data_IF_375007602248
#
_entry.id   IF_375007602248
#
_cell.length_a   1.000
_cell.length_b   1.000
_cell.length_c   1.000
_cell.angle_alpha   90.00
_cell.angle_beta   90.00
_cell.angle_gamma   90.00
#
_symmetry.space_group_name_H-M   'P 1'
#
loop_
_entity.id
_entity.type
_entity.pdbx_description
1 polymer ?
#
# COMPACT_ATOMS: atom_id res chain seq x y z
N UNK A 1 -4.67 -38.21 7.90
CA UNK A 1 -5.77 -37.68 6.78
C UNK A 1 -6.05 -36.56 7.02
N UNK A 2 -6.14 -35.50 8.50
CA UNK A 2 -6.98 -34.45 8.31
C UNK A 2 -5.95 -33.24 8.08
N UNK A 3 -4.49 -34.01 8.36
CA UNK A 3 -3.63 -32.71 8.01
C UNK A 3 -2.95 -32.25 6.44
N UNK A 4 -3.07 -33.52 5.91
CA UNK A 4 -2.91 -33.57 3.88
C UNK A 4 -4.03 -32.80 3.08
N UNK A 5 -5.33 -32.56 4.04
CA UNK A 5 -6.05 -31.67 3.03
C UNK A 5 -6.19 -30.17 3.85
N UNK A 6 -5.63 -29.83 5.02
CA UNK A 6 -5.20 -28.42 5.21
C UNK A 6 -4.18 -27.69 4.56
N UNK A 7 -3.11 -28.88 4.40
CA UNK A 7 -1.94 -28.24 3.42
C UNK A 7 -2.36 -27.74 1.57
N UNK A 8 -3.55 -28.78 1.39
CA UNK A 8 -4.05 -28.79 0.08
C UNK A 8 -4.96 -27.78 -0.17
N UNK A 9 -5.96 -27.14 0.93
CA UNK A 9 -6.37 -26.21 1.48
C UNK A 9 -5.25 -25.50 0.77
N UNK A 10 -4.49 -24.74 1.61
CA UNK A 10 -3.75 -23.48 1.79
C UNK A 10 -2.98 -23.51 0.27
N UNK A 11 -2.46 -24.79 -0.28
CA UNK A 11 -2.16 -24.57 -1.33
C UNK A 11 -2.99 -24.06 -2.63
N UNK A 12 -4.05 -24.60 -2.25
CA UNK A 12 -5.48 -23.79 -3.42
C UNK A 12 -5.22 -22.30 -3.48
N UNK A 13 -5.03 -21.81 -1.86
CA UNK A 13 -5.32 -20.01 -2.03
C UNK A 13 -4.27 -18.86 -2.34
N UNK A 14 -3.12 -20.27 -2.03
CA UNK A 14 -1.74 -19.57 -2.36
C UNK A 14 -1.49 -19.26 -3.61
N UNK A 15 -2.69 -20.47 -4.74
CA UNK A 15 -2.09 -20.62 -5.94
C UNK A 15 -3.03 -19.42 -6.78
N UNK A 16 -4.27 -19.49 -5.95
CA UNK A 16 -5.30 -18.04 -6.56
C UNK A 16 -4.61 -16.89 -5.94
N UNK A 17 -4.46 -16.28 -4.94
CA UNK A 17 -3.70 -15.09 -4.65
C UNK A 17 -2.81 -14.92 -5.81
N UNK A 18 -2.08 -16.08 -6.02
CA UNK A 18 -0.75 -15.59 -6.90
C UNK A 18 -1.53 -15.40 -8.23
N UNK A 19 -2.27 -16.01 -8.95
CA UNK A 19 -2.68 -16.24 -9.77
C UNK A 19 -3.69 -14.95 -10.07
N UNK A 20 -4.48 -14.46 -9.19
CA UNK A 20 -5.21 -13.09 -8.90
C UNK A 20 -4.15 -11.56 -8.90
N UNK A 21 -3.37 -11.98 -8.65
CA UNK A 21 -1.94 -10.90 -8.24
C UNK A 21 -1.49 -11.04 -9.66
N UNK A 22 -0.85 -12.17 -10.33
CA UNK A 22 -0.44 -11.92 -11.79
C UNK A 22 -1.71 -11.28 -12.96
N UNK A 23 -3.49 -11.89 -12.77
CA UNK A 23 -3.58 -11.66 -13.67
C UNK A 23 -4.24 -9.88 -13.29
N UNK A 24 -4.11 -9.07 -12.52
CA UNK A 24 -4.14 -7.98 -11.48
C UNK A 24 -2.68 -6.89 -12.27
N UNK A 25 -1.60 -7.46 -12.27
CA UNK A 25 -0.31 -7.04 -12.81
C UNK A 25 -0.94 -7.57 -14.52
N UNK A 26 -1.30 -8.31 -14.95
CA UNK A 26 -1.99 -8.15 -16.72
C UNK A 26 -2.70 -7.30 -17.13
N UNK A 27 -4.04 -7.22 -16.15
CA UNK A 27 -4.45 -6.00 -16.50
C UNK A 27 -3.80 -4.77 -16.41
N UNK A 28 -3.13 -4.35 -15.55
CA UNK A 28 -2.90 -2.85 -15.08
C UNK A 28 -1.56 -3.36 -16.62
N UNK A 29 -0.89 -4.21 -16.71
CA UNK A 29 0.31 -3.96 -17.84
C UNK A 29 -0.27 -3.89 -19.33
N UNK A 30 -1.78 -4.37 -19.58
CA UNK A 30 -2.60 -4.21 -20.78
C UNK A 30 -3.13 -2.70 -20.91
N UNK A 31 -3.78 -2.43 -19.55
CA UNK A 31 -4.60 -0.93 -19.52
C UNK A 31 -2.87 -0.22 -19.91
N UNK A 32 -1.76 0.07 -19.52
CA UNK A 32 -0.95 0.90 -19.76
C UNK A 32 -0.77 1.27 -20.88
N UNK A 33 -0.61 -0.55 -21.82
CA UNK A 33 -0.51 -0.08 -23.30
C UNK A 33 -1.71 0.02 -24.32
N UNK A 34 -2.82 0.02 -23.92
CA UNK A 34 -4.19 0.29 -24.26
C UNK A 34 -4.81 1.79 -23.94
N UNK A 35 -3.82 2.26 -22.92
CA UNK A 35 -4.48 3.48 -22.47
C UNK A 35 -4.29 4.84 -23.46
N UNK A 36 -2.96 5.09 -24.46
CA UNK A 36 -2.92 5.65 -25.29
C UNK A 36 -3.94 5.40 -26.68
N UNK A 37 -4.50 4.43 -26.55
CA UNK A 37 -5.87 3.55 -27.71
C UNK A 37 -7.27 3.74 -27.38
N UNK A 38 -7.75 4.22 -25.72
CA UNK A 38 -8.36 4.13 -25.19
C UNK A 38 -8.87 5.83 -24.43
N UNK A 39 -10.27 5.98 -25.34
CA UNK A 39 -10.47 7.58 -25.81
C UNK A 39 -10.75 7.66 -23.93
N UNK A 40 -10.63 7.65 -23.29
CA UNK A 40 -10.82 7.87 -21.64
C UNK A 40 -11.38 9.14 -21.51
N UNK A 41 -12.17 10.27 -21.45
CA UNK A 41 -12.47 11.86 -21.33
C UNK A 41 -11.02 11.85 -20.94
N UNK A 42 -10.72 12.62 -21.51
CA UNK A 42 -8.76 13.48 -21.02
C UNK A 42 -9.08 14.23 -19.44
N UNK A 43 -10.74 14.70 -19.88
CA UNK A 43 -10.94 15.30 -18.86
C UNK A 43 -11.16 15.19 -17.34
N UNK A 44 -10.98 13.65 -16.84
CA UNK A 44 -10.82 12.98 -15.78
C UNK A 44 -9.50 12.75 -15.07
N UNK A 45 -8.20 12.91 -16.24
CA UNK A 45 -6.80 12.25 -15.79
C UNK A 45 -6.12 13.55 -16.74
N UNK A 46 -6.28 14.73 -16.42
CA UNK A 46 -5.27 15.46 -16.79
C UNK A 46 -3.84 15.16 -16.85
N UNK A 47 -3.03 14.18 -16.10
CA UNK A 47 -2.04 13.59 -15.53
C UNK A 47 -1.58 12.60 -16.59
N UNK A 48 -2.47 12.03 -17.51
CA UNK A 48 -2.17 11.12 -18.68
C UNK A 48 -1.14 12.25 -19.79
N UNK A 49 -1.99 13.65 -20.00
CA UNK A 49 -1.01 14.39 -20.84
C UNK A 49 0.22 14.72 -20.78
N UNK A 50 0.74 14.64 -19.48
CA UNK A 50 2.11 14.73 -19.13
C UNK A 50 3.24 13.55 -20.09
N UNK A 51 3.58 14.20 -21.26
CA UNK A 51 4.75 13.62 -21.71
C UNK A 51 6.50 13.33 -20.65
N UNK A 52 6.21 12.14 -19.72
CA UNK A 52 7.66 11.78 -19.19
C UNK A 52 8.21 10.65 -19.98
N UNK A 53 9.46 11.59 -20.01
CA UNK A 53 10.51 10.93 -20.61
C UNK A 53 10.91 9.47 -20.18
N UNK A 54 11.74 8.61 -20.90
CA UNK A 54 11.43 7.43 -20.31
C UNK A 54 12.53 6.98 -19.28
N UNK A 55 13.67 7.96 -18.65
CA UNK A 55 14.74 8.00 -17.90
C UNK A 55 13.80 8.65 -16.39
N UNK A 56 13.17 9.49 -17.08
CA UNK A 56 11.91 9.55 -15.49
C UNK A 56 11.56 8.88 -14.98
N UNK A 57 10.71 8.21 -15.75
CA UNK A 57 9.38 7.16 -16.06
C UNK A 57 10.44 6.07 -14.94
N UNK A 58 11.55 5.72 -15.34
CA UNK A 58 12.46 4.48 -14.94
C UNK A 58 12.70 4.97 -13.17
N UNK A 59 13.21 6.16 -13.15
CA UNK A 59 13.89 6.45 -11.83
C UNK A 59 12.19 6.34 -10.85
N UNK A 60 11.11 6.93 -11.37
CA UNK A 60 9.77 6.98 -10.55
C UNK A 60 9.54 5.80 -9.72
N UNK A 61 9.98 4.60 -11.35
CA UNK A 61 9.41 3.16 -11.01
C UNK A 61 10.80 2.24 -9.79
N UNK A 62 11.87 2.96 -10.19
CA UNK A 62 13.08 2.62 -8.72
C UNK A 62 12.54 3.15 -7.52
N UNK A 63 12.26 4.30 -7.60
CA UNK A 63 11.88 5.41 -5.98
C UNK A 63 10.60 4.32 -5.47
N UNK A 64 9.57 4.09 -6.07
CA UNK A 64 7.99 3.48 -5.59
C UNK A 64 8.77 1.90 -5.27
N UNK A 65 9.38 1.16 -6.42
CA UNK A 65 9.53 0.38 -5.72
C UNK A 65 10.44 0.08 -3.89
N UNK A 66 11.54 1.36 -4.01
CA UNK A 66 12.28 1.12 -2.53
C UNK A 66 11.31 1.68 -1.62
N UNK A 67 10.48 3.15 -1.91
CA UNK A 67 9.17 3.46 -1.16
C UNK A 67 8.19 2.36 -0.34
N UNK A 68 7.75 1.43 -1.19
CA UNK A 68 6.95 0.11 -0.95
C UNK A 68 7.52 -0.88 -0.12
N UNK A 69 9.12 -1.23 -0.45
CA UNK A 69 10.10 -2.16 0.51
C UNK A 69 10.21 -1.37 1.46
N UNK A 70 10.26 -0.47 1.61
CA UNK A 70 10.56 0.50 3.48
C UNK A 70 9.37 0.05 3.80
N UNK A 71 7.99 0.28 3.57
CA UNK A 71 6.65 0.60 3.97
C UNK A 71 6.27 -0.79 4.05
N UNK A 72 6.47 -1.99 3.33
CA UNK A 72 6.24 -3.13 4.04
C UNK A 72 7.57 -3.67 5.24
N UNK A 73 8.53 -3.44 5.23
CA UNK A 73 9.57 -3.67 6.95
C UNK A 73 8.66 -3.29 7.50
N UNK A 74 8.88 -1.42 7.57
CA UNK A 74 7.92 -1.18 8.78
C UNK A 74 6.56 -1.73 8.93
N UNK A 75 5.89 -2.18 8.20
CA UNK A 75 4.51 -2.55 8.81
C UNK A 75 4.59 -3.84 9.05
N UNK A 76 5.83 -4.34 9.17
CA UNK A 76 6.04 -5.82 9.47
C UNK A 76 6.72 -5.56 11.18
N UNK A 77 7.35 -4.41 11.25
CA UNK A 77 7.77 -4.52 12.41
C UNK A 77 6.61 -3.74 13.54
N UNK A 78 5.91 -3.01 13.36
CA UNK A 78 4.93 -2.62 13.84
C UNK A 78 3.68 -3.78 14.27
N UNK A 79 3.64 -4.88 13.17
CA UNK A 79 2.59 -6.13 13.41
C UNK A 79 3.50 -6.80 14.71
N UNK A 80 4.79 -6.99 14.52
CA UNK A 80 5.28 -7.92 15.44
C UNK A 80 5.57 -7.27 17.07
N UNK A 81 5.16 -5.98 17.40
CA UNK A 81 4.43 -5.30 18.66
C UNK A 81 3.67 -6.17 19.55
N UNK A 82 2.46 -6.31 18.29
CA UNK A 82 1.44 -6.95 18.85
C UNK A 82 1.15 -8.37 18.54
N UNK A 83 2.11 -8.79 17.24
CA UNK A 83 2.23 -10.53 17.26
C UNK A 83 3.32 -10.98 17.26
N UNK A 84 4.58 -11.13 18.20
CA UNK A 84 6.09 -11.33 18.12
C UNK A 84 6.17 -12.60 17.14
N UNK A 85 5.48 -13.60 17.33
CA UNK A 85 5.39 -14.59 16.55
C UNK A 85 4.64 -14.75 15.17
N UNK A 86 4.57 -14.07 14.84
CA UNK A 86 3.78 -13.87 13.07
C UNK A 86 5.67 -13.85 12.42
N UNK A 87 5.16 -15.14 11.60
CA UNK A 87 6.21 -15.60 10.06
C UNK A 87 6.15 -14.54 9.04
N UNK A 88 6.89 -14.02 8.91
CA UNK A 88 7.13 -12.95 7.06
C UNK A 88 7.09 -14.34 6.18
N UNK A 89 5.76 -15.14 5.98
CA UNK A 89 5.44 -16.32 5.22
C UNK A 89 4.68 -15.05 4.22
N UNK A 90 4.47 -15.95 2.98
CA UNK A 90 4.06 -15.68 1.77
C UNK A 90 2.54 -15.05 1.92
N UNK A 91 1.69 -15.69 2.69
CA UNK A 91 0.52 -15.09 2.91
C UNK A 91 0.34 -13.60 3.41
N UNK A 92 1.34 -13.76 4.74
CA UNK A 92 1.26 -12.27 5.09
C UNK A 92 1.55 -11.37 4.08
N UNK A 93 2.68 -11.59 3.41
CA UNK A 93 3.66 -11.35 2.19
C UNK A 93 2.29 -10.83 1.41
N UNK A 94 1.54 -11.64 0.78
CA UNK A 94 0.25 -11.36 0.33
C UNK A 94 -0.68 -10.54 0.73
N UNK A 95 -1.06 -10.84 1.54
CA UNK A 95 -1.91 -9.62 2.39
C UNK A 95 -1.39 -7.99 2.64
N UNK A 96 -0.35 -7.83 2.53
CA UNK A 96 0.09 -6.54 2.55
C UNK A 96 0.07 -6.09 1.20
N UNK A 97 0.76 -7.07 0.37
CA UNK A 97 0.46 -6.54 -1.43
C UNK A 97 -1.04 -6.14 -1.93
N UNK A 98 -2.02 -7.02 -1.06
CA UNK A 98 -3.27 -6.30 -1.12
C UNK A 98 -3.56 -4.89 -0.11
N UNK A 99 -3.44 -4.75 1.08
CA UNK A 99 -3.62 -3.69 1.82
C UNK A 99 -2.66 -2.28 1.07
N UNK A 100 -1.55 -2.60 0.28
CA UNK A 100 -0.81 -1.48 0.08
C UNK A 100 -1.87 -0.91 -1.43
N UNK A 101 -2.01 -2.01 -2.12
CA UNK A 101 -3.06 -2.10 -3.43
C UNK A 101 -4.01 -1.00 -3.34
N UNK A 102 -4.73 -1.84 -2.03
CA UNK A 102 -6.06 -0.94 -2.51
C UNK A 102 -6.12 0.73 -1.79
N UNK A 103 -4.86 0.69 -0.57
CA UNK A 103 -4.58 2.27 0.07
C UNK A 103 -3.92 2.61 -0.90
N UNK A 104 -3.33 2.66 -2.18
CA UNK A 104 -2.70 3.16 -3.07
C UNK A 104 -3.59 4.04 -4.50
N UNK A 105 -4.93 2.74 -4.69
CA UNK A 105 -5.60 3.19 -5.83
C UNK A 105 -7.06 3.78 -5.01
N UNK A 106 -6.91 4.24 -3.61
CA UNK A 106 -8.62 4.64 -3.25
C UNK A 106 -7.94 6.30 -3.04
N UNK A 107 -8.96 7.17 -3.60
CA UNK A 107 -8.84 8.30 -3.47
C UNK A 107 -9.06 8.62 -1.79
N UNK A 108 -8.05 9.19 -1.26
CA UNK A 108 -7.81 9.54 0.09
C UNK A 108 -8.45 11.05 0.50
N UNK A 109 -9.27 11.97 1.49
CA UNK A 109 -9.21 13.08 1.89
C UNK A 109 -8.73 12.96 3.36
N UNK A 110 -7.75 13.87 3.33
CA UNK A 110 -6.85 13.75 4.23
C UNK A 110 -7.36 13.12 5.56
N UNK A 111 -9.05 14.00 6.37
CA UNK A 111 -9.63 14.19 7.92
C UNK A 111 -10.31 12.59 8.04
N UNK A 112 -11.03 11.78 6.88
CA UNK A 112 -10.87 10.61 7.03
C UNK A 112 -10.35 9.34 6.32
N UNK A 113 -8.64 9.62 6.42
CA UNK A 113 -7.71 8.86 5.49
C UNK A 113 -7.57 7.56 6.38
N UNK A 114 -7.10 8.21 7.83
CA UNK A 114 -7.30 7.18 9.29
C UNK A 114 -8.13 6.07 9.50
N UNK A 115 -9.40 6.21 9.34
CA UNK A 115 -10.60 5.89 9.38
C UNK A 115 -10.54 4.64 8.08
N UNK A 116 -10.60 5.30 6.92
CA UNK A 116 -10.32 4.18 5.82
C UNK A 116 -9.45 2.72 5.60
N UNK A 117 -8.24 3.15 6.16
CA UNK A 117 -7.16 2.57 6.38
C UNK A 117 -7.47 1.59 7.31
N UNK A 118 -7.82 1.92 8.76
CA UNK A 118 -8.13 1.08 9.30
C UNK A 118 -8.91 0.21 8.66
N UNK A 119 -9.84 0.77 8.56
CA UNK A 119 -11.04 -0.48 7.83
C UNK A 119 -10.65 -1.34 6.79
N UNK A 120 -9.80 -0.85 5.81
CA UNK A 120 -8.82 -1.39 4.62
C UNK A 120 -7.95 -2.62 5.49
N UNK A 121 -7.18 -2.47 6.38
CA UNK A 121 -6.43 -3.11 7.37
C UNK A 121 -7.77 -4.21 7.77
N UNK A 122 -8.42 -4.20 9.00
CA UNK A 122 -9.63 -4.98 9.14
C UNK A 122 -9.96 -5.76 8.17
N UNK A 123 -10.71 -5.68 7.22
CA UNK A 123 -10.98 -6.39 6.04
C UNK A 123 -10.06 -7.23 5.23
N UNK A 124 -8.53 -6.86 4.98
CA UNK A 124 -7.65 -7.82 4.54
C UNK A 124 -7.10 -8.29 5.75
N UNK A 125 -7.13 -8.16 7.01
CA UNK A 125 -6.19 -9.20 8.03
C UNK A 125 -7.29 -10.01 9.10
N UNK A 126 -8.91 -9.53 8.93
CA UNK A 126 -9.46 -10.26 9.70
C UNK A 126 -8.87 -11.96 10.19
N UNK A 127 -8.45 -12.59 9.14
CA UNK A 127 -8.28 -14.11 9.55
C UNK A 127 -7.18 -14.20 9.60
N UNK A 128 -6.21 -13.15 10.17
CA UNK A 128 -4.53 -13.15 11.11
C UNK A 128 -4.30 -13.53 12.48
N UNK A 129 -5.82 -13.94 12.84
CA UNK A 129 -5.68 -14.20 14.28
C UNK A 129 -5.29 -12.51 15.34
N UNK A 130 -5.55 -11.82 14.53
CA UNK A 130 -5.59 -10.07 15.49
C UNK A 130 -6.97 -10.19 15.16
N UNK A 131 -7.29 -9.19 16.43
CA UNK A 131 -8.60 -8.74 16.79
C UNK A 131 -8.67 -7.16 15.92
N UNK A 132 -9.74 -6.86 15.43
CA UNK A 132 -10.03 -5.25 14.92
C UNK A 132 -8.93 -4.13 15.32
N UNK A 133 -9.27 -4.15 17.01
CA UNK A 133 -8.79 -3.02 17.47
C UNK A 133 -7.16 -3.11 17.44
N UNK A 134 -6.58 -4.18 17.33
CA UNK A 134 -5.19 -4.35 16.84
C UNK A 134 -4.51 -4.11 15.57
N UNK A 135 -5.17 -4.47 14.88
CA UNK A 135 -5.25 -4.41 13.45
C UNK A 135 -5.39 -2.73 12.87
N UNK A 136 -6.55 -1.86 13.87
CA UNK A 136 -6.16 -0.72 13.60
C UNK A 136 -5.71 0.38 14.01
N UNK A 137 -5.15 -0.08 15.30
CA UNK A 137 -3.54 0.10 15.57
C UNK A 137 -2.47 0.53 14.60
N UNK A 138 -2.25 -0.99 14.18
CA UNK A 138 -1.34 -1.41 13.40
C UNK A 138 -1.20 -0.15 12.39
N UNK A 139 -2.35 -0.20 11.31
CA UNK A 139 -2.44 0.77 10.46
C UNK A 139 -2.24 1.85 10.48
N UNK A 140 -2.86 2.70 11.74
CA UNK A 140 -3.07 4.06 12.38
C UNK A 140 -1.42 4.32 12.88
N UNK A 141 -0.74 3.34 13.37
CA UNK A 141 0.77 3.70 13.71
C UNK A 141 1.79 3.60 12.48
N UNK A 142 1.54 2.73 11.70
CA UNK A 142 1.93 2.58 10.03
C UNK A 142 1.94 3.89 9.71
N UNK A 143 0.57 4.75 9.35
CA UNK A 143 0.12 6.13 9.12
C UNK A 143 0.81 7.31 9.14
N UNK A 144 0.87 7.15 10.80
CA UNK A 144 1.40 8.12 11.80
C UNK A 144 3.34 8.16 11.19
N UNK A 145 3.65 7.41 11.19
CA UNK A 145 5.51 7.20 10.65
C UNK A 145 5.65 7.69 9.28
N UNK A 146 4.34 7.11 8.56
CA UNK A 146 5.17 7.37 6.78
C UNK A 146 4.16 8.50 6.41
N UNK A 147 3.39 9.31 7.33
CA UNK A 147 3.04 10.54 6.62
C UNK A 147 2.51 11.35 7.72
N UNK A 148 2.33 10.96 9.09
CA UNK A 148 1.93 12.41 9.77
C UNK A 148 3.27 12.86 10.23
N UNK A 149 4.35 12.16 10.84
CA UNK A 149 5.29 12.81 11.12
C UNK A 149 6.13 13.44 10.00
N UNK A 150 6.44 12.88 9.09
CA UNK A 150 6.81 13.55 8.10
C UNK A 150 6.39 14.63 7.74
N UNK A 151 4.48 14.48 7.80
CA UNK A 151 4.28 16.19 7.62
C UNK A 151 4.39 16.77 8.74
N UNK A 152 4.46 16.91 9.77
CA UNK A 152 4.26 18.15 10.98
C UNK A 152 6.29 18.05 10.95
N UNK A 153 6.87 17.51 10.62
CA UNK A 153 8.21 17.70 10.42
C UNK A 153 8.46 18.92 9.48
N UNK A 154 7.79 18.88 7.79
CA UNK A 154 7.83 19.17 6.93
C UNK A 154 7.00 21.10 7.49
N UNK A 155 5.93 20.71 8.36
CA UNK A 155 5.25 21.76 8.52
C UNK A 155 6.37 22.70 9.37
N UNK A 156 6.83 22.35 10.24
CA UNK A 156 7.76 22.98 11.37
C UNK A 156 8.70 24.21 10.61
N UNK A 157 9.54 23.02 9.58
CA UNK A 157 10.19 23.17 8.81
C UNK A 157 10.27 24.78 7.85
N UNK A 158 9.00 24.64 7.50
CA UNK A 158 8.27 25.61 6.84
C UNK A 158 8.38 26.95 7.80
N UNK A 159 7.69 26.29 8.80
CA UNK A 159 6.93 27.78 9.59
C UNK A 159 8.34 28.29 9.96
N UNK A 160 9.86 27.64 10.35
CA UNK A 160 10.94 28.31 10.57
C UNK A 160 11.30 29.18 9.33
N UNK A 161 11.71 28.77 7.80
CA UNK A 161 11.81 29.25 7.05
C UNK A 161 11.45 30.93 6.85
N UNK A 162 10.09 30.14 7.28
CA UNK A 162 8.95 31.79 6.55
C UNK A 162 9.47 32.79 7.65
N UNK A 163 9.58 32.55 9.27
CA UNK A 163 9.70 33.51 10.09
C UNK A 163 11.55 33.90 9.76
N UNK A 164 12.14 33.39 9.18
CA UNK A 164 13.77 34.14 8.98
C UNK A 164 13.75 34.91 7.77
N UNK A 165 12.86 34.45 6.88
CA UNK A 165 12.47 35.69 5.44
C UNK A 165 12.03 37.15 5.92
N UNK A 166 11.31 37.19 6.98
CA UNK A 166 10.67 38.68 7.48
C UNK A 166 11.28 39.43 8.54
N UNK A 167 12.67 38.73 8.54
CA UNK A 167 13.76 39.61 9.66
C UNK A 167 14.95 39.97 8.48
#
# INVERSE_FOLDING_TARGET
>A
FFYGNIEKGYDHYVKMIVGAGFFIILLLSVMIIYSNKLRLPKKFFPAFNYQLSPVLKAELLVWSVVRYFVFVVQFYFVWLIFSPSQAFDVVFVSRLAIYFLLTSVIPMISVIEVAVRALIGIIVFHQSGMNDIQISLITTLLWLINLAFPSIAGFLIWIYFKRTQWK
#
